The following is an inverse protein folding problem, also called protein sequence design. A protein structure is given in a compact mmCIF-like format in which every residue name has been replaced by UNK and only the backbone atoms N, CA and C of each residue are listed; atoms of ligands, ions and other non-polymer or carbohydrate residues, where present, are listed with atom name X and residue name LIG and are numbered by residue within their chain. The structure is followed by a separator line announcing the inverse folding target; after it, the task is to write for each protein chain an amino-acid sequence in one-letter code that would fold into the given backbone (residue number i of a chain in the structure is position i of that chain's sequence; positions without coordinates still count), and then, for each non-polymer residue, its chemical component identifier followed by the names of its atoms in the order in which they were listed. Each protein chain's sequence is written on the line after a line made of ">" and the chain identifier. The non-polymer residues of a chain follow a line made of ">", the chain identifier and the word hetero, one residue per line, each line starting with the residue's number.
data_IF_072892378710
#
_entry.id   IF_072892378710
#
_cell.length_a   1.000
_cell.length_b   1.000
_cell.length_c   1.000
_cell.angle_alpha   90.00
_cell.angle_beta   90.00
_cell.angle_gamma   90.00
#
_symmetry.space_group_name_H-M   'P 1'
#
loop_
_entity.id
_entity.type
_entity.pdbx_description
1 polymer ?
#
# COMPACT_ATOMS: atom_id res chain seq x y z
N UNK A 1 -20.27 2.40 -5.40
CA UNK A 1 -19.71 0.99 -6.52
C UNK A 1 -19.85 0.31 -4.96
N UNK A 2 -20.76 -0.85 -4.94
CA UNK A 2 -20.92 -2.14 -3.43
C UNK A 2 -19.78 -3.15 -4.11
N UNK A 3 -18.73 -3.36 -2.82
CA UNK A 3 -17.77 -4.55 -3.63
C UNK A 3 -18.30 -5.96 -2.88
N UNK A 4 -18.31 -6.76 -3.77
CA UNK A 4 -18.93 -8.18 -3.29
C UNK A 4 -17.46 -8.94 -2.98
N UNK A 5 -17.15 -9.20 -1.88
CA UNK A 5 -15.93 -9.79 -1.30
C UNK A 5 -15.90 -11.40 -1.68
N UNK A 6 -17.12 -11.76 -1.45
CA UNK A 6 -17.37 -13.22 -1.54
C UNK A 6 -16.99 -13.66 -3.29
N UNK A 7 -18.21 -12.79 -4.25
CA UNK A 7 -17.19 -12.83 -5.92
C UNK A 7 -15.94 -12.70 -5.93
N UNK A 8 -15.35 -11.46 -5.02
CA UNK A 8 -14.01 -11.41 -5.51
C UNK A 8 -12.87 -12.41 -4.95
N UNK A 9 -13.28 -12.84 -4.13
CA UNK A 9 -12.45 -14.14 -3.59
C UNK A 9 -12.75 -15.66 -4.45
N UNK A 10 -14.13 -15.70 -4.77
CA UNK A 10 -14.10 -17.05 -5.99
C UNK A 10 -13.16 -16.47 -6.97
N UNK A 11 -13.33 -15.51 -7.51
CA UNK A 11 -12.86 -15.22 -9.09
C UNK A 11 -11.21 -15.45 -8.58
N UNK A 12 -10.55 -15.26 -7.19
CA UNK A 12 -9.30 -15.31 -6.63
C UNK A 12 -8.79 -16.81 -6.77
N UNK A 13 -9.91 -17.42 -6.56
CA UNK A 13 -9.45 -19.10 -6.53
C UNK A 13 -9.77 -19.63 -7.67
N UNK A 14 -10.20 -19.23 -8.46
CA UNK A 14 -10.52 -19.92 -9.75
C UNK A 14 -9.43 -19.60 -11.16
N UNK A 15 -8.50 -18.30 -10.74
CA UNK A 15 -7.66 -18.01 -11.38
C UNK A 15 -7.82 -16.70 -12.08
N UNK A 16 -9.24 -16.14 -12.01
CA UNK A 16 -9.62 -15.17 -12.75
C UNK A 16 -9.20 -13.89 -12.77
N UNK A 17 -8.08 -13.55 -12.01
CA UNK A 17 -7.35 -12.65 -11.49
C UNK A 17 -6.07 -12.57 -11.33
N UNK A 18 -5.36 -11.55 -11.93
CA UNK A 18 -3.59 -11.63 -12.12
C UNK A 18 -3.44 -11.46 -10.93
N UNK A 19 -2.14 -12.57 -10.45
CA UNK A 19 -1.29 -12.25 -9.73
C UNK A 19 -0.20 -10.96 -9.69
N UNK A 20 0.08 -10.27 -8.81
CA UNK A 20 0.75 -8.78 -9.15
C UNK A 20 2.06 -8.52 -8.43
N UNK A 21 2.10 -9.26 -7.54
CA UNK A 21 2.91 -8.95 -6.27
C UNK A 21 2.34 -10.18 -4.76
N UNK A 22 3.53 -10.78 -4.01
CA UNK A 22 3.18 -11.71 -3.33
C UNK A 22 4.57 -11.28 -2.33
N UNK A 23 4.49 -10.71 -0.86
CA UNK A 23 4.88 -10.88 -0.06
C UNK A 23 4.82 -11.76 1.27
N UNK A 24 5.39 -11.87 2.56
CA UNK A 24 5.79 -12.48 3.17
C UNK A 24 4.10 -12.69 3.94
N UNK A 25 3.37 -11.57 4.19
CA UNK A 25 1.85 -11.74 4.72
C UNK A 25 0.87 -11.72 3.44
N UNK A 26 0.78 -10.84 2.22
CA UNK A 26 -0.28 -11.01 1.49
C UNK A 26 -0.14 -11.50 0.36
N UNK A 27 -1.25 -11.75 -1.04
CA UNK A 27 -0.86 -11.58 -2.28
C UNK A 27 -1.70 -10.92 -2.63
N UNK A 28 -1.42 -10.09 -3.91
CA UNK A 28 -1.99 -8.72 -4.46
C UNK A 28 -2.15 -9.21 -5.71
N UNK A 29 -3.66 -8.51 -5.88
CA UNK A 29 -4.59 -9.19 -7.56
C UNK A 29 -4.77 -7.66 -8.16
N UNK A 30 -4.58 -8.30 -9.53
CA UNK A 30 -5.03 -7.20 -10.75
C UNK A 30 -6.54 -7.09 -10.50
N UNK A 31 -7.53 -6.21 -10.33
CA UNK A 31 -8.84 -6.56 -10.09
C UNK A 31 -9.53 -5.84 -11.98
N UNK A 32 -8.60 -6.03 -12.79
CA UNK A 32 -8.40 -5.38 -14.21
C UNK A 32 -9.92 -3.76 -14.60
N UNK A 33 -9.91 -3.48 -13.45
CA UNK A 33 -10.96 -2.29 -13.43
C UNK A 33 -10.41 -0.82 -12.64
N UNK A 34 -9.20 -0.95 -12.54
CA UNK A 34 -8.25 0.27 -12.13
C UNK A 34 -7.97 -0.09 -10.53
N UNK A 35 -8.78 -1.30 -9.73
CA UNK A 35 -8.14 -1.50 -8.41
C UNK A 35 -7.60 -3.19 -8.31
N UNK A 36 -6.72 -3.27 -7.44
CA UNK A 36 -6.23 -4.34 -7.04
C UNK A 36 -6.93 -5.24 -5.71
N UNK A 37 -7.21 -6.17 -5.16
CA UNK A 37 -7.28 -6.67 -4.23
C UNK A 37 -5.95 -7.27 -3.27
N UNK A 38 -5.57 -6.68 -2.31
CA UNK A 38 -4.99 -7.60 -1.24
C UNK A 38 -5.25 -8.89 -0.27
N UNK A 39 -4.89 -9.89 -0.54
CA UNK A 39 -5.85 -10.61 0.21
C UNK A 39 -4.50 -11.44 1.12
N UNK A 40 -4.90 -11.44 2.39
CA UNK A 40 -3.98 -11.96 3.63
C UNK A 40 -3.77 -13.47 3.94
N UNK A 41 -3.07 -13.66 3.98
CA UNK A 41 -2.43 -15.45 4.01
C UNK A 41 -2.11 -15.68 5.44
N UNK A 42 -1.76 -14.86 6.23
CA UNK A 42 -1.98 -15.33 7.81
C UNK A 42 -2.19 -13.52 8.70
N UNK A 43 -2.03 -13.95 9.75
CA UNK A 43 -2.36 -12.87 10.86
C UNK A 43 -1.49 -11.63 10.86
N UNK A 44 -0.18 -11.94 10.10
CA UNK A 44 0.60 -10.50 9.81
C UNK A 44 0.00 -9.82 8.41
N UNK A 45 -0.71 -10.60 7.75
CA UNK A 45 -1.20 -9.68 6.31
C UNK A 45 -2.38 -9.41 6.72
N UNK A 46 -3.01 -9.53 7.49
CA UNK A 46 -4.78 -9.44 8.24
C UNK A 46 -4.39 -7.88 9.13
N UNK A 47 -3.03 -7.76 10.17
CA UNK A 47 -2.73 -6.76 10.31
C UNK A 47 -1.70 -5.47 10.15
N UNK A 48 -1.49 -5.98 8.65
CA UNK A 48 -0.93 -5.12 7.52
C UNK A 48 -2.08 -4.38 6.72
N UNK A 49 -3.36 -5.31 6.53
CA UNK A 49 -4.41 -4.46 5.74
C UNK A 49 -5.47 -3.70 6.91
N UNK A 50 -5.24 -4.31 8.09
CA UNK A 50 -5.61 -3.21 8.98
C UNK A 50 -5.45 -1.86 9.34
N UNK A 51 -3.49 -2.18 9.71
CA UNK A 51 -2.85 -1.08 9.12
C UNK A 51 -2.87 0.04 8.02
N UNK A 52 -3.12 -0.38 7.46
CA UNK A 52 -3.32 0.34 5.70
C UNK A 52 -4.77 1.27 5.55
N UNK A 53 -5.72 -0.07 6.29
CA UNK A 53 -7.20 0.90 6.26
C UNK A 53 -7.41 1.92 7.01
N UNK A 54 -6.54 1.94 8.64
CA UNK A 54 -6.74 2.87 9.41
C UNK A 54 -5.97 4.00 9.26
N UNK A 55 -4.78 3.99 8.36
CA UNK A 55 -3.65 5.11 7.97
C UNK A 55 -4.72 5.30 6.81
N UNK A 56 -4.93 5.30 5.66
CA UNK A 56 -6.18 5.54 4.88
C UNK A 56 -7.20 6.01 5.05
N UNK A 57 -8.05 6.04 6.28
CA UNK A 57 -9.28 6.32 6.57
C UNK A 57 -9.04 7.97 7.54
N UNK A 58 -7.75 7.86 8.03
CA UNK A 58 -7.25 9.03 9.13
C UNK A 58 -6.52 9.99 8.37
N UNK A 59 -5.76 9.68 7.03
CA UNK A 59 -4.63 10.40 6.61
C UNK A 59 -5.91 11.08 5.55
N UNK A 60 -5.84 12.50 5.54
CA UNK A 60 -6.03 13.72 4.42
C UNK A 60 -4.92 13.71 3.39
N UNK A 61 -3.35 13.00 3.32
CA UNK A 61 -2.19 13.28 2.25
C UNK A 61 -2.65 12.62 1.37
N UNK A 62 -2.45 13.62 0.29
CA UNK A 62 -2.86 13.02 -1.32
C UNK A 62 -1.21 11.70 -1.75
N UNK A 63 -0.29 11.49 -0.72
CA UNK A 63 1.00 10.98 -0.57
C UNK A 63 0.30 9.01 -0.66
N UNK A 64 -0.70 8.96 0.20
CA UNK A 64 -1.06 7.30 0.42
C UNK A 64 -2.24 6.88 -0.57
N UNK A 65 -1.82 5.81 -1.49
CA UNK A 65 -3.26 5.26 -2.94
C UNK A 65 -4.31 4.64 -1.68
N UNK A 66 -4.87 5.38 -2.08
CA UNK A 66 -6.82 5.50 -1.78
C UNK A 66 -7.47 3.89 -1.31
N UNK A 67 -7.56 3.71 -0.24
CA UNK A 67 -8.67 2.37 -0.36
C UNK A 67 -9.87 3.04 -0.13
N UNK A 68 -10.42 1.71 -1.36
CA UNK A 68 -12.04 2.00 -1.30
C UNK A 68 -12.68 1.06 -0.30
N UNK A 69 -12.54 0.07 -0.08
CA UNK A 69 -12.99 -0.74 0.92
C UNK A 69 -12.18 -1.71 1.46
N UNK A 70 -12.83 -2.37 2.72
CA UNK A 70 -11.50 -3.00 3.37
C UNK A 70 -13.09 -4.59 3.86
N UNK A 71 -12.60 -6.22 4.10
CA UNK A 71 -13.53 -6.93 4.66
C UNK A 71 -13.50 -6.62 5.89
N UNK A 72 -14.71 -6.81 6.52
CA UNK A 72 -15.10 -7.04 8.07
C UNK A 72 -13.88 -7.30 8.89
N UNK A 73 -13.46 -8.88 8.57
CA UNK A 73 -12.33 -9.85 8.83
C UNK A 73 -10.99 -9.08 8.34
N UNK A 74 -10.77 -8.07 8.14
CA UNK A 74 -9.69 -7.58 7.21
C UNK A 74 -8.50 -8.77 6.12
N UNK A 75 -9.47 -9.80 6.20
CA UNK A 75 -8.65 -10.62 5.09
C UNK A 75 -8.34 -9.98 3.86
N UNK A 76 -9.39 -9.01 3.69
CA UNK A 76 -9.22 -8.18 1.73
C UNK A 76 -9.22 -7.34 1.63
N UNK A 77 -8.21 -6.38 1.23
CA UNK A 77 -8.44 -4.95 0.71
C UNK A 77 -8.14 -4.38 -0.19
N UNK A 78 -9.22 -3.37 -0.86
CA UNK A 78 -9.34 -3.15 -2.06
C UNK A 78 -8.87 -1.60 -2.35
N UNK A 79 -7.75 -1.25 -3.13
CA UNK A 79 -7.25 -0.25 -2.95
C UNK A 79 -6.77 0.14 -4.74
N UNK A 80 -6.88 1.66 -5.03
CA UNK A 80 -6.62 1.53 -5.97
C UNK A 80 -4.89 1.31 -6.76
N UNK A 81 -5.16 0.95 -8.19
CA UNK A 81 -4.28 0.59 -8.58
C UNK A 81 -3.02 1.62 -8.94
N UNK A 82 -1.93 1.32 -8.84
CA UNK A 82 -0.74 2.35 -9.25
C UNK A 82 0.06 1.53 -10.31
N UNK A 83 0.85 2.15 -11.00
CA UNK A 83 1.61 2.07 -11.82
C UNK A 83 3.08 1.83 -11.12
N UNK A 84 3.77 0.72 -11.61
CA UNK A 84 5.05 0.59 -11.11
C UNK A 84 6.00 1.51 -10.96
N UNK A 85 6.71 2.33 -9.63
CA UNK A 85 7.82 2.41 -9.98
C UNK A 85 9.27 2.03 -9.84
N UNK A 86 10.27 1.90 -10.62
CA UNK A 86 11.17 0.87 -10.91
C UNK A 86 11.80 1.58 -10.25
N UNK A 87 12.57 3.12 -10.50
CA UNK A 87 13.78 3.39 -9.70
C UNK A 87 13.09 4.59 -8.22
N UNK A 88 13.81 4.55 -7.16
CA UNK A 88 13.47 5.74 -6.19
C UNK A 88 14.04 7.07 -6.92
N UNK A 89 14.44 7.27 -7.89
CA UNK A 89 15.26 8.17 -8.12
C UNK A 89 13.27 9.01 -9.05
N UNK A 90 12.81 8.17 -9.48
CA UNK A 90 11.56 8.87 -10.06
C UNK A 90 10.47 9.41 -8.79
N UNK A 91 10.85 8.96 -7.54
CA UNK A 91 10.06 9.70 -6.51
C UNK A 91 10.90 10.96 -6.05
N UNK A 92 11.91 10.91 -5.48
CA UNK A 92 13.34 11.93 -5.77
C UNK A 92 13.12 13.28 -6.66
N UNK A 93 12.76 12.99 -7.86
CA UNK A 93 12.64 14.02 -9.19
C UNK A 93 11.24 14.76 -8.50
N UNK A 94 10.00 14.12 -8.36
CA UNK A 94 8.73 14.56 -8.14
C UNK A 94 8.99 15.94 -6.98
N UNK A 95 9.77 15.27 -5.91
CA UNK A 95 9.99 15.96 -4.38
C UNK A 95 11.38 17.58 -4.48
N UNK A 96 11.97 16.49 -6.02
CA UNK A 96 13.09 17.90 -5.95
C UNK A 96 14.20 17.70 -5.37
N UNK A 97 14.27 16.21 -5.11
CA UNK A 97 15.45 16.02 -3.78
C UNK A 97 16.58 15.06 -5.02
N UNK A 98 18.10 14.63 -4.10
CA UNK A 98 18.71 13.95 -4.79
C UNK A 98 18.60 12.70 -4.05
N UNK A 99 18.52 12.17 -2.91
CA UNK A 99 18.43 11.23 -2.08
C UNK A 99 17.67 11.01 -0.86
N UNK A 100 17.93 9.93 -0.58
CA UNK A 100 16.98 9.47 0.66
C UNK A 100 17.14 10.25 1.92
N UNK A 101 18.32 10.76 2.15
CA UNK A 101 18.25 11.84 3.45
C UNK A 101 17.79 13.41 2.87
N UNK A 102 18.17 13.59 1.89
CA UNK A 102 17.02 14.71 1.40
C UNK A 102 15.25 14.39 1.07
N UNK A 103 15.16 13.32 0.92
CA UNK A 103 13.47 13.38 0.85
C UNK A 103 12.82 13.00 2.59
N UNK A 104 13.65 12.66 3.12
CA UNK A 104 13.44 12.38 4.95
C UNK A 104 13.34 14.30 4.95
N UNK A 105 14.03 14.71 4.79
CA UNK A 105 13.57 15.95 4.90
C UNK A 105 12.08 16.89 4.13
N UNK A 106 11.93 16.61 3.48
CA UNK A 106 10.79 16.69 2.95
C UNK A 106 9.70 16.95 4.04
N UNK A 107 9.18 17.76 4.36
CA UNK A 107 8.08 18.21 5.52
C UNK A 107 6.44 17.29 5.86
N UNK A 108 6.07 17.08 3.96
CA UNK A 108 4.76 15.76 4.03
C UNK A 108 5.39 14.66 4.39
N UNK A 109 6.53 13.93 3.84
CA UNK A 109 7.44 12.76 4.21
C UNK A 109 7.56 12.18 5.42
N UNK A 110 8.17 13.58 6.17
CA UNK A 110 8.25 13.63 7.64
C UNK A 110 7.53 13.87 8.26
N UNK A 111 6.09 14.25 8.30
CA UNK A 111 5.32 14.37 8.75
C UNK A 111 4.05 12.91 8.63
N UNK A 112 4.03 12.88 7.83
CA UNK A 112 2.70 10.93 7.63
C UNK A 112 4.39 9.65 8.21
N UNK A 113 5.59 10.07 8.26
CA UNK A 113 6.05 8.78 8.56
C UNK A 113 5.80 9.20 10.40
N UNK A 114 6.58 10.31 10.94
CA UNK A 114 5.90 10.24 12.43
C UNK A 114 4.16 10.13 12.83
N UNK A 115 3.59 10.84 11.96
CA UNK A 115 2.02 10.45 12.30
C UNK A 115 1.44 9.26 12.42
N UNK A 116 1.90 8.31 11.63
CA UNK A 116 1.52 7.30 10.92
C UNK A 116 2.53 5.98 11.85
N UNK A 117 4.01 6.26 12.41
CA UNK A 117 4.50 5.47 12.77
C UNK A 117 5.03 4.42 11.77
N UNK A 118 5.35 5.18 10.25
CA UNK A 118 5.95 4.25 9.26
C UNK A 118 7.30 4.04 9.09
N UNK A 119 7.65 2.85 8.79
CA UNK A 119 9.31 2.62 8.42
C UNK A 119 9.82 3.42 7.37
N UNK A 120 11.13 4.68 7.72
CA UNK A 120 11.58 5.25 6.67
C UNK A 120 12.08 4.70 5.29
N UNK A 121 13.11 3.54 6.39
CA UNK A 121 13.59 2.28 5.15
C UNK A 121 12.52 1.71 4.19
N UNK A 122 11.34 1.94 4.75
CA UNK A 122 10.39 1.48 3.37
C UNK A 122 9.78 2.28 2.46
N UNK A 123 9.83 3.41 2.97
CA UNK A 123 9.75 4.98 1.70
C UNK A 123 11.27 5.17 0.69
N UNK A 124 12.35 4.13 1.66
CA UNK A 124 13.17 4.31 0.58
C UNK A 124 13.36 3.27 -0.67
N UNK A 125 12.39 2.36 -0.53
CA UNK A 125 12.26 1.11 -1.42
C UNK A 125 10.91 1.79 -2.68
N UNK A 126 11.46 1.90 -3.66
CA UNK A 126 10.45 1.77 -4.79
C UNK A 126 9.62 1.22 -4.87
N UNK A 127 9.55 -0.51 -4.87
CA UNK A 127 8.43 -1.11 -4.93
C UNK A 127 7.13 -0.86 -3.80
N UNK A 128 7.95 0.37 -2.96
CA UNK A 128 6.58 0.54 -1.76
C UNK A 128 5.93 1.66 -2.31
N UNK A 129 6.24 2.56 -3.69
CA UNK A 129 5.62 3.50 -4.21
C UNK A 129 5.04 2.86 -5.47
N UNK A 130 4.06 3.73 -5.62
CA UNK A 130 3.24 3.43 -7.30
C UNK A 130 3.16 4.84 -8.10
N UNK A 131 2.43 4.85 -9.33
CA UNK A 131 2.62 6.46 -9.78
C UNK A 131 1.01 6.32 -9.94
N UNK A 132 0.13 7.05 -10.08
CA UNK A 132 -1.22 7.16 -10.18
C UNK A 132 -1.67 9.07 -10.69
N UNK A 133 -2.64 9.19 -11.93
CA UNK A 133 -1.88 10.49 -12.82
C UNK A 133 -0.85 10.90 -12.49
N UNK A 134 0.17 9.85 -12.80
CA UNK A 134 1.55 10.73 -13.30
C UNK A 134 2.39 11.19 -11.50
N UNK A 135 1.72 11.22 -10.63
CA UNK A 135 1.68 11.11 -8.72
C UNK A 135 2.71 9.78 -8.42
N UNK A 136 4.13 10.13 -8.00
CA UNK A 136 4.17 9.17 -7.07
C UNK A 136 3.59 8.97 -5.87
N UNK A 137 2.85 7.96 -5.32
CA UNK A 137 1.97 7.45 -4.11
C UNK A 137 2.45 6.41 -3.24
N UNK A 138 2.17 6.16 -2.13
CA UNK A 138 2.77 5.31 -1.27
C UNK A 138 1.62 4.01 -1.51
N UNK A 139 2.47 2.95 -2.09
CA UNK A 139 1.38 1.63 -2.07
C UNK A 139 1.36 0.79 -1.05
N UNK A 140 2.17 0.27 -0.37
CA UNK A 140 2.58 -0.32 0.76
C UNK A 140 3.10 0.63 1.95
N UNK A 141 1.98 0.59 3.18
CA UNK A 141 2.61 1.36 4.26
C UNK A 141 1.91 0.61 5.19
N UNK A 142 1.79 -0.73 5.16
CA UNK A 142 0.94 -1.66 6.14
C UNK A 142 2.04 -1.87 7.06
N UNK A 143 3.24 -1.87 6.91
CA UNK A 143 4.29 -2.68 7.59
C UNK A 143 5.12 -1.11 8.40
N UNK A 144 3.92 -0.59 9.60
CA UNK A 144 3.82 -0.09 10.64
C UNK A 144 5.17 -0.11 11.97
N UNK A 145 5.88 0.28 12.49
CA UNK A 145 6.66 0.20 13.70
C UNK A 145 6.00 -1.47 14.23
N UNK A 146 4.70 -0.89 14.47
CA UNK A 146 2.98 -1.47 15.51
C UNK A 146 3.53 -3.15 15.05
N UNK A 147 3.33 -2.82 13.80
CA UNK A 147 3.15 -4.57 13.23
C UNK A 147 4.35 -4.66 13.15
N UNK A 148 5.70 -4.34 12.58
CA UNK A 148 6.89 -4.93 12.85
C UNK A 148 6.95 -5.81 14.57
N UNK A 149 7.46 -5.45 14.84
CA UNK A 149 7.44 -5.16 16.70
C UNK A 149 6.29 -6.35 17.10
N UNK A 150 4.89 -6.42 16.69
CA UNK A 150 4.12 -7.77 17.26
C UNK A 150 4.33 -8.95 16.15
N UNK A 151 4.84 -8.73 14.95
CA UNK A 151 4.73 -10.12 13.80
C UNK A 151 6.24 -10.33 13.25
N UNK A 152 7.08 -9.71 13.52
CA UNK A 152 8.26 -9.88 12.98
C UNK A 152 9.29 -9.72 14.03
#
# INVERSE_FOLDING_TARGET
>A
MRVDFDQIIANVRDGAYKSIGSGSGRRVFDLENGYVVKVAKNKKGIAQNEAEYQISSASNSALFAKILQISEDYRMLIMQKAEKIKHISEVWEYFNVKSNRELYNVGEIRYISSEYNLLMADLYRPVNWGRINARPVIIDFGFTRRVRKKYY
#
